data_IF_706645261028
#
_entry.id   IF_706645261028
#
_cell.length_a   1.000
_cell.length_b   1.000
_cell.length_c   1.000
_cell.angle_alpha   90.00
_cell.angle_beta   90.00
_cell.angle_gamma   90.00
#
_symmetry.space_group_name_H-M   'P 1'
#
loop_
_entity.id
_entity.type
_entity.pdbx_description
1 polymer ?
#
# COMPACT_ATOMS: atom_id res chain seq x y z
N UNK A 1 -3.43 -11.33 -6.85
CA UNK A 1 -2.64 -10.29 -7.52
C UNK A 1 -1.48 -9.10 -6.53
N UNK A 2 -0.69 -8.72 -6.73
CA UNK A 2 -0.18 -7.91 -5.47
C UNK A 2 0.22 -7.00 -6.79
N UNK A 3 -0.22 -5.39 -5.30
CA UNK A 3 -0.10 -4.13 -5.48
C UNK A 3 0.95 -3.38 -4.53
N UNK A 4 1.75 -2.29 -5.02
CA UNK A 4 2.41 -1.68 -4.54
C UNK A 4 1.47 0.00 -4.24
N UNK A 5 1.37 -0.15 -2.74
CA UNK A 5 0.18 0.88 -1.95
C UNK A 5 1.50 1.69 -1.29
N UNK A 6 0.84 3.04 -1.45
CA UNK A 6 1.98 4.56 -0.92
C UNK A 6 0.65 5.32 -0.45
N UNK A 7 0.66 5.28 1.03
CA UNK A 7 -0.19 6.27 1.31
C UNK A 7 0.51 7.51 2.26
N UNK A 8 0.78 9.04 1.82
CA UNK A 8 1.47 9.47 1.87
C UNK A 8 0.63 11.25 2.26
N UNK A 9 1.30 12.16 2.49
CA UNK A 9 1.01 13.20 3.06
C UNK A 9 -0.58 13.69 3.99
N UNK A 10 0.17 12.31 5.04
CA UNK A 10 -1.03 12.33 6.48
C UNK A 10 -0.83 13.44 7.16
N UNK A 11 -1.98 14.16 7.91
CA UNK A 11 -2.00 15.28 8.91
C UNK A 11 -1.25 15.72 9.53
N UNK A 12 -0.30 16.77 9.81
CA UNK A 12 0.37 17.18 10.94
C UNK A 12 -0.37 17.62 11.90
N UNK A 13 -0.10 18.51 12.99
CA UNK A 13 -0.46 18.22 13.62
C UNK A 13 0.67 19.81 14.78
N UNK A 14 0.29 20.80 15.26
CA UNK A 14 0.80 22.05 15.64
C UNK A 14 0.92 22.55 17.60
N UNK A 15 0.52 21.52 18.07
CA UNK A 15 -0.37 21.48 19.57
C UNK A 15 -0.55 19.98 20.10
N UNK A 16 0.05 19.82 21.00
CA UNK A 16 -0.23 18.93 21.88
C UNK A 16 -1.64 18.38 22.27
N UNK A 17 -2.65 19.16 22.51
CA UNK A 17 -3.47 18.47 22.08
C UNK A 17 -4.61 18.06 20.81
N UNK A 18 -3.70 18.51 19.37
CA UNK A 18 -4.32 18.47 18.38
C UNK A 18 -3.37 17.03 18.37
N UNK A 19 -2.21 16.71 18.65
CA UNK A 19 -0.94 15.65 18.57
C UNK A 19 -2.20 14.57 19.13
N UNK A 20 -2.88 14.54 20.61
CA UNK A 20 -3.37 13.40 20.85
C UNK A 20 -4.53 12.99 20.47
N UNK A 21 -5.28 14.11 19.48
CA UNK A 21 -6.46 13.91 18.66
C UNK A 21 -6.47 12.93 17.81
N UNK A 22 -5.69 13.51 17.08
CA UNK A 22 -4.84 12.98 15.75
C UNK A 22 -4.57 11.51 15.58
N UNK A 23 -3.67 11.25 16.98
CA UNK A 23 -2.94 10.30 16.76
C UNK A 23 -3.87 9.21 17.66
N UNK A 24 -4.73 9.60 18.80
CA UNK A 24 -5.74 8.33 18.95
C UNK A 24 -7.14 8.38 18.15
N UNK A 25 -7.84 9.32 17.15
CA UNK A 25 -8.93 9.03 15.92
C UNK A 25 -8.44 8.95 15.15
N UNK A 26 -7.07 8.94 14.55
CA UNK A 26 -6.92 8.57 13.17
C UNK A 26 -5.64 7.77 12.75
N UNK A 27 -4.01 8.02 13.37
CA UNK A 27 -3.18 7.00 13.34
C UNK A 27 -2.90 5.93 14.23
N UNK A 28 -3.50 5.69 15.50
CA UNK A 28 -3.42 4.36 15.91
C UNK A 28 -4.49 3.53 15.67
N UNK A 29 -6.07 4.02 15.45
CA UNK A 29 -6.61 2.76 14.38
C UNK A 29 -6.34 2.80 13.19
N UNK A 30 -6.00 3.59 12.16
CA UNK A 30 -4.95 2.82 11.41
C UNK A 30 -4.17 2.03 11.24
N UNK A 31 -2.90 2.01 12.35
CA UNK A 31 -2.16 0.84 12.31
C UNK A 31 -2.76 -0.20 12.97
N UNK A 32 -3.86 0.02 13.79
CA UNK A 32 -4.78 -1.89 14.03
C UNK A 32 -5.13 -2.16 12.84
N UNK A 33 -5.90 -1.32 12.21
CA UNK A 33 -6.35 -1.88 11.03
C UNK A 33 -5.08 -2.35 9.79
N UNK A 34 -3.64 -2.03 9.74
CA UNK A 34 -2.57 -2.35 9.12
C UNK A 34 -2.13 -3.73 9.64
N UNK A 35 -2.19 -3.58 11.42
CA UNK A 35 -1.56 -4.79 11.77
C UNK A 35 -2.60 -6.17 11.32
N UNK A 36 -3.98 -5.42 10.96
CA UNK A 36 -5.00 -6.52 10.95
C UNK A 36 -4.78 -7.31 9.35
N UNK A 37 -4.79 -6.47 8.73
CA UNK A 37 -4.44 -7.11 7.54
C UNK A 37 -3.12 -7.72 7.18
N UNK A 38 -2.01 -7.24 7.96
CA UNK A 38 -0.56 -8.21 8.00
C UNK A 38 -0.85 -9.06 8.62
N UNK A 39 -1.72 -9.61 9.68
CA UNK A 39 -2.34 -10.59 10.26
C UNK A 39 -2.66 -11.56 9.57
N UNK A 40 -3.82 -10.58 8.69
CA UNK A 40 -4.45 -11.59 7.14
C UNK A 40 -3.94 -12.34 6.19
N UNK A 41 -2.87 -12.01 6.06
CA UNK A 41 -1.69 -12.05 4.69
C UNK A 41 -2.33 -11.34 3.51
N UNK A 42 -3.00 -9.84 4.35
CA UNK A 42 -3.16 -9.53 2.83
C UNK A 42 -1.77 -8.46 2.77
N UNK A 43 -1.59 -8.13 3.71
CA UNK A 43 0.10 -7.14 3.31
C UNK A 43 0.82 -8.04 3.69
N UNK A 44 1.70 -8.22 2.33
CA UNK A 44 2.81 -8.84 2.18
C UNK A 44 4.16 -8.75 3.71
N UNK A 45 4.57 -7.69 2.95
CA UNK A 45 5.26 -6.85 3.61
C UNK A 45 5.58 -4.92 3.33
N UNK A 46 5.49 -4.41 4.37
CA UNK A 46 5.66 -3.22 4.67
C UNK A 46 6.31 -2.50 5.55
N UNK A 47 5.90 -0.84 5.72
CA UNK A 47 6.24 -0.28 7.13
C UNK A 47 6.02 1.29 6.73
N UNK A 48 6.94 1.51 7.49
CA UNK A 48 6.65 3.48 7.32
C UNK A 48 8.24 3.68 7.11
N UNK A 49 8.57 4.61 5.71
CA UNK A 49 9.96 5.72 5.72
C UNK A 49 10.03 5.84 7.40
N UNK A 50 11.66 6.16 7.42
CA UNK A 50 12.17 6.70 8.73
C UNK A 50 11.67 8.37 8.95
N UNK A 51 10.90 8.62 10.27
CA UNK A 51 10.33 9.71 9.98
C UNK A 51 9.72 10.44 9.54
N UNK A 52 9.41 9.70 8.45
CA UNK A 52 8.12 10.39 7.35
C UNK A 52 6.95 10.13 7.90
N UNK A 53 5.69 10.79 6.90
CA UNK A 53 4.43 10.72 7.44
C UNK A 53 3.69 9.77 6.32
N UNK A 54 4.35 8.69 5.98
CA UNK A 54 3.43 7.88 5.27
C UNK A 54 3.55 6.71 5.89
N UNK A 55 2.93 5.31 4.49
CA UNK A 55 3.20 4.13 4.48
C UNK A 55 2.86 3.50 3.45
N UNK A 56 3.65 2.62 3.40
CA UNK A 56 3.82 1.77 2.39
C UNK A 56 4.23 0.37 2.78
N UNK A 57 3.22 -0.52 1.35
CA UNK A 57 3.22 -1.76 1.58
C UNK A 57 2.80 -2.60 0.35
N UNK A 58 2.94 -3.99 0.65
CA UNK A 58 3.10 -4.78 -0.62
C UNK A 58 1.50 -5.33 -0.11
N UNK A 59 0.12 -5.24 -0.78
CA UNK A 59 -1.02 -5.40 -0.54
C UNK A 59 -1.57 -7.19 -1.53
N UNK A 60 -1.72 -8.04 -1.50
CA UNK A 60 -2.35 -9.07 -2.12
C UNK A 60 -3.86 -9.00 -2.36
N UNK A 61 -4.35 -8.85 -3.37
CA UNK A 61 -6.11 -8.87 -3.86
C UNK A 61 -6.01 -9.06 -4.92
N UNK A 62 -7.70 -9.62 -4.87
CA UNK A 62 -8.09 -10.33 -6.18
C UNK A 62 -8.78 -9.34 -7.55
N UNK A 63 -8.90 -8.03 -6.99
CA UNK A 63 -9.08 -7.18 -8.02
C UNK A 63 -8.62 -5.71 -7.88
N UNK A 64 -9.12 -4.86 -8.28
CA UNK A 64 -8.59 -3.34 -8.28
C UNK A 64 -9.59 -2.79 -7.01
N UNK A 65 -11.16 -3.68 -7.75
CA UNK A 65 -11.88 -3.18 -6.55
C UNK A 65 -12.01 -3.43 -5.18
N UNK A 66 -10.98 -4.67 -5.03
CA UNK A 66 -10.79 -5.10 -4.02
C UNK A 66 -10.06 -4.39 -2.78
N UNK A 67 -8.54 -3.90 -3.86
CA UNK A 67 -7.84 -3.07 -3.62
C UNK A 67 -8.87 -2.05 -3.03
N UNK A 68 -9.81 -1.01 -3.67
CA UNK A 68 -10.43 0.45 -3.12
C UNK A 68 -11.32 -0.22 -2.10
N UNK A 69 -11.59 -0.92 -1.76
CA UNK A 69 -12.39 -1.36 -0.74
C UNK A 69 -11.70 -1.47 0.21
N UNK A 70 -10.32 -2.31 0.66
CA UNK A 70 -9.60 -2.06 1.41
C UNK A 70 -9.09 -0.85 2.12
N UNK A 71 -8.39 -0.09 1.10
CA UNK A 71 -7.82 0.77 1.18
C UNK A 71 -8.61 2.14 2.24
N UNK A 72 -10.09 2.01 1.48
CA UNK A 72 -11.56 2.89 2.05
C UNK A 72 -12.05 2.78 3.37
N UNK A 73 -11.58 1.30 3.85
CA UNK A 73 -11.57 0.69 5.09
C UNK A 73 -10.93 1.62 5.84
N UNK A 74 -9.67 1.69 5.46
CA UNK A 74 -8.62 2.29 6.18
C UNK A 74 -8.93 3.53 7.03
N UNK A 75 -9.28 3.68 8.44
CA UNK A 75 -9.48 4.82 8.58
C UNK A 75 -8.90 5.95 8.82
N UNK A 76 -7.83 5.78 8.59
CA UNK A 76 -7.11 7.62 7.96
C UNK A 76 -7.15 7.63 6.30
N UNK A 77 -7.91 6.82 5.81
CA UNK A 77 -8.16 7.31 4.28
C UNK A 77 -8.23 8.15 3.48
N UNK A 78 -9.06 8.97 3.99
CA UNK A 78 -9.83 10.12 3.36
C UNK A 78 -8.51 11.41 3.63
N UNK A 79 -7.45 10.85 5.07
CA UNK A 79 -6.53 12.09 4.86
C UNK A 79 -5.10 11.76 4.21
N UNK A 80 -5.25 10.75 3.88
CA UNK A 80 -3.64 10.47 2.87
C UNK A 80 -4.43 10.50 1.53
N UNK A 81 -2.89 10.97 0.83
CA UNK A 81 -3.36 10.43 -0.62
C UNK A 81 -2.44 9.19 -0.76
N UNK A 82 -3.35 8.68 -1.87
CA UNK A 82 -2.64 7.28 -2.34
C UNK A 82 -2.57 6.95 -3.74
N UNK A 83 -0.98 6.15 -3.94
CA UNK A 83 -0.63 5.78 -5.09
C UNK A 83 -0.39 4.45 -5.19
N UNK A 84 -1.35 3.72 -5.58
CA UNK A 84 -1.79 1.77 -6.19
C UNK A 84 -0.84 1.64 -7.24
N UNK A 85 -0.12 0.96 -7.38
CA UNK A 85 0.79 0.04 -8.48
C UNK A 85 1.14 -1.14 -8.53
N UNK A 86 -0.30 -1.71 -9.64
CA UNK A 86 -0.04 -3.01 -9.69
C UNK A 86 0.92 -3.82 -10.01
N UNK A 87 1.62 -4.61 -9.48
CA UNK A 87 3.46 -5.56 -9.97
C UNK A 87 2.56 -6.75 -10.51
N UNK A 88 3.84 -6.63 -11.34
CA UNK A 88 3.93 -8.11 -12.35
C UNK A 88 4.78 -9.02 -11.78
N UNK A 89 4.64 -10.47 -11.78
CA UNK A 89 5.37 -11.26 -11.16
C UNK A 89 6.79 -11.14 -12.11
N UNK A 90 8.07 -11.34 -11.16
CA UNK A 90 8.97 -11.52 -11.88
C UNK A 90 9.14 -12.63 -13.07
N UNK A 91 8.06 -14.03 -12.64
CA UNK A 91 8.11 -15.13 -13.44
C UNK A 91 7.73 -15.00 -14.88
N UNK A 92 6.39 -13.98 -14.43
CA UNK A 92 6.10 -13.28 -15.25
C UNK A 92 6.33 -12.66 -16.48
N UNK A 93 7.39 -11.12 -15.53
CA UNK A 93 7.97 -10.25 -16.76
C UNK A 93 9.30 -11.47 -17.58
N UNK A 94 10.06 -12.08 -16.90
CA UNK A 94 11.13 -12.84 -17.69
C UNK A 94 10.59 -13.91 -18.71
N UNK A 95 9.38 -14.40 -18.65
CA UNK A 95 8.85 -15.08 -19.52
C UNK A 95 8.09 -13.92 -20.56
N UNK A 96 7.89 -13.08 -20.75
CA UNK A 96 7.83 -12.09 -21.55
C UNK A 96 9.23 -11.72 -22.51
N UNK A 97 9.85 -11.62 -21.72
CA UNK A 97 11.18 -11.27 -22.21
C UNK A 97 11.78 -11.96 -22.90
N UNK A 98 11.73 -13.16 -22.53
CA UNK A 98 12.41 -14.42 -23.36
C UNK A 98 11.27 -14.79 -24.51
N UNK A 99 9.95 -14.59 -24.21
CA UNK A 99 9.29 -14.82 -25.46
C UNK A 99 9.52 -13.46 -26.56
N UNK A 100 9.61 -12.09 -26.10
CA UNK A 100 10.31 -11.13 -27.02
C UNK A 100 11.59 -11.49 -27.71
N UNK A 101 13.01 -11.56 -26.99
CA UNK A 101 13.68 -11.98 -27.82
C UNK A 101 14.08 -13.36 -28.50
N UNK A 102 13.18 -14.25 -28.16
CA UNK A 102 12.45 -15.51 -29.18
C UNK A 102 11.83 -14.95 -30.79
N UNK A 103 11.20 -13.80 -30.58
CA UNK A 103 10.61 -13.60 -31.76
C UNK A 103 11.35 -12.62 -32.31
N UNK A 104 12.40 -11.94 -31.79
CA UNK A 104 13.24 -11.13 -32.56
C UNK A 104 14.49 -12.04 -33.29
N UNK A 105 14.86 -13.10 -32.57
CA UNK A 105 15.83 -13.77 -33.21
C UNK A 105 15.36 -14.75 -34.44
N UNK A 106 14.03 -14.59 -34.68
CA UNK A 106 13.67 -15.24 -35.99
C UNK A 106 13.26 -15.01 -37.09
N UNK A 107 13.85 -13.34 -36.63
CA UNK A 107 13.60 -12.57 -37.94
C UNK A 107 15.03 -12.22 -38.69
#
# INVERSE_FOLDING_TARGET
MKYLVVGSEGPGFTSPEETVEVLEKGILPTFDALLKLEADKKILAGGLPVADRAFVFILEASSNDEVDQILRDIPAWGVLKWKVTPLQSFKGRADKERSIVEALKKK
#
